data_IF_761410280288
#
_entry.id   IF_761410280288
#
_cell.length_a   1.000
_cell.length_b   1.000
_cell.length_c   1.000
_cell.angle_alpha   90.00
_cell.angle_beta   90.00
_cell.angle_gamma   90.00
#
_symmetry.space_group_name_H-M   'P 1'
#
loop_
_entity.id
_entity.type
_entity.pdbx_description
1 polymer ?
2 non-polymer ?
3 non-polymer ?
4 water ?
#
# COMPACT_ATOMS: atom_id res chain seq x y z
N UNK A 1 -3.43 -6.80 -2.12
CA UNK A 1 -3.18 -7.54 -3.40
C UNK A 1 -2.90 -9.03 -3.17
N UNK A 2 -2.47 -9.42 -1.97
CA UNK A 2 -2.13 -10.80 -1.57
C UNK A 2 -2.15 -10.94 -0.04
N UNK A 3 -1.79 -12.12 0.52
CA UNK A 3 -2.01 -12.44 1.94
C UNK A 3 -1.21 -11.58 2.93
N UNK A 4 -0.06 -11.04 2.51
CA UNK A 4 0.70 -10.01 3.25
C UNK A 4 -0.13 -8.76 3.47
N UNK A 5 -0.63 -8.20 2.37
CA UNK A 5 -1.52 -7.01 2.42
C UNK A 5 -2.81 -7.34 3.17
N UNK A 6 -3.31 -8.57 3.06
CA UNK A 6 -4.55 -9.00 3.78
C UNK A 6 -4.36 -8.89 5.30
N UNK A 7 -3.23 -9.38 5.82
CA UNK A 7 -2.94 -9.33 7.27
C UNK A 7 -2.74 -7.86 7.68
N UNK A 8 -1.96 -7.11 6.89
CA UNK A 8 -1.68 -5.68 7.17
C UNK A 8 -3.02 -4.91 7.29
N UNK A 9 -3.91 -5.10 6.32
CA UNK A 9 -5.21 -4.39 6.27
C UNK A 9 -6.02 -4.74 7.53
N UNK A 10 -6.06 -6.00 7.90
CA UNK A 10 -6.81 -6.48 9.08
C UNK A 10 -6.30 -5.79 10.37
N UNK A 11 -4.99 -5.60 10.50
CA UNK A 11 -4.39 -4.83 11.64
C UNK A 11 -4.78 -3.36 11.52
N UNK A 12 -4.67 -2.75 10.33
CA UNK A 12 -4.96 -1.30 10.21
C UNK A 12 -6.42 -1.02 10.52
N UNK A 13 -7.34 -1.88 10.09
CA UNK A 13 -8.80 -1.56 10.17
C UNK A 13 -9.29 -1.62 11.62
N UNK A 14 -8.65 -2.38 12.50
CA UNK A 14 -9.15 -2.57 13.87
C UNK A 14 -8.18 -2.07 14.95
N UNK A 15 -6.87 -1.98 14.67
CA UNK A 15 -5.85 -1.77 15.72
C UNK A 15 -5.04 -0.49 15.49
N UNK A 16 -5.54 0.49 14.74
CA UNK A 16 -4.79 1.79 14.61
C UNK A 16 -5.73 2.97 14.86
N UNK A 17 -5.14 4.06 15.36
CA UNK A 17 -5.79 5.38 15.53
C UNK A 17 -4.80 6.38 14.95
N UNK A 18 -5.30 7.58 14.71
CA UNK A 18 -4.41 8.71 14.32
C UNK A 18 -4.11 9.46 15.62
N UNK A 19 -2.83 9.48 16.03
CA UNK A 19 -2.38 10.22 17.23
C UNK A 19 -1.75 11.55 16.80
N UNK A 20 -2.14 12.64 17.46
CA UNK A 20 -1.50 13.96 17.24
C UNK A 20 -0.91 14.48 18.55
N UNK A 21 0.38 14.82 18.50
CA UNK A 21 1.12 15.48 19.60
C UNK A 21 1.54 16.84 19.06
N UNK A 22 2.29 17.61 19.85
CA UNK A 22 2.90 18.89 19.41
C UNK A 22 3.98 18.67 18.36
N UNK A 23 4.44 17.42 18.18
CA UNK A 23 5.53 17.05 17.24
C UNK A 23 4.96 16.49 15.93
N UNK A 24 3.62 16.42 15.78
CA UNK A 24 2.97 16.01 14.52
C UNK A 24 1.88 14.94 14.65
N UNK A 25 1.41 14.46 13.51
CA UNK A 25 0.45 13.35 13.36
C UNK A 25 1.19 12.02 13.13
N UNK A 26 0.81 10.97 13.86
CA UNK A 26 1.47 9.63 13.81
C UNK A 26 0.43 8.55 13.66
N UNK A 27 0.73 7.53 12.87
CA UNK A 27 0.06 6.22 12.99
C UNK A 27 0.36 5.72 14.41
N UNK A 28 -0.65 5.21 15.09
CA UNK A 28 -0.48 4.67 16.47
C UNK A 28 -1.13 3.30 16.48
N UNK A 29 -0.36 2.29 16.86
CA UNK A 29 -0.84 0.91 16.98
C UNK A 29 -1.44 0.66 18.37
N UNK A 30 -2.70 0.25 18.43
CA UNK A 30 -3.31 -0.26 19.67
C UNK A 30 -3.03 -1.73 19.84
N UNK A 31 -2.62 -2.17 21.04
CA UNK A 31 -2.09 -3.55 21.25
C UNK A 31 -3.12 -4.35 22.05
N UNK A 32 -3.69 -3.77 23.12
CA UNK A 32 -4.71 -4.49 23.94
C UNK A 32 -5.28 -3.45 24.90
N UNK A 33 -6.52 -3.69 25.36
CA UNK A 33 -7.19 -2.84 26.38
C UNK A 33 -7.14 -1.36 25.89
N UNK A 34 -6.48 -0.45 26.63
CA UNK A 34 -6.37 0.97 26.22
C UNK A 34 -4.88 1.27 26.00
N UNK A 35 -4.10 0.24 25.72
CA UNK A 35 -2.61 0.36 25.61
C UNK A 35 -2.22 0.38 24.12
N UNK A 36 -1.47 1.40 23.74
CA UNK A 36 -0.98 1.63 22.36
C UNK A 36 0.53 1.96 22.40
N UNK A 37 1.15 1.97 21.25
CA UNK A 37 2.57 2.38 21.10
C UNK A 37 2.72 3.49 20.06
N UNK A 38 3.82 4.21 20.17
CA UNK A 38 4.12 5.40 19.30
C UNK A 38 5.62 5.61 19.38
N UNK A 39 6.30 6.15 18.34
CA UNK A 39 7.72 6.50 18.50
C UNK A 39 7.97 7.51 19.63
N UNK A 40 9.04 7.29 20.39
CA UNK A 40 9.35 8.14 21.57
C UNK A 40 9.57 9.59 21.12
N UNK A 41 10.08 9.82 19.90
CA UNK A 41 10.26 11.21 19.37
C UNK A 41 8.91 11.93 19.12
N UNK A 42 7.77 11.26 19.24
CA UNK A 42 6.44 11.94 19.28
C UNK A 42 6.29 12.83 20.51
N UNK A 43 7.09 12.63 21.58
CA UNK A 43 7.07 13.41 22.85
C UNK A 43 5.66 13.49 23.46
N UNK A 44 5.09 12.34 23.78
CA UNK A 44 3.72 12.25 24.34
C UNK A 44 3.71 13.00 25.68
N UNK A 45 2.68 13.83 25.91
CA UNK A 45 2.51 14.58 27.16
C UNK A 45 1.32 14.07 27.96
N UNK A 46 0.68 14.95 28.73
CA UNK A 46 -0.43 14.61 29.65
C UNK A 46 -1.71 14.46 28.82
N UNK A 47 -1.76 15.14 27.67
CA UNK A 47 -2.91 15.17 26.73
C UNK A 47 -2.40 14.86 25.31
N UNK A 48 -3.15 14.04 24.58
CA UNK A 48 -2.89 13.66 23.17
C UNK A 48 -4.23 13.75 22.42
N UNK A 49 -4.22 13.94 21.10
CA UNK A 49 -5.44 13.86 20.27
C UNK A 49 -5.46 12.47 19.62
N UNK A 50 -6.59 11.77 19.70
CA UNK A 50 -6.79 10.39 19.17
C UNK A 50 -7.97 10.54 18.20
N UNK A 51 -7.72 10.43 16.90
CA UNK A 51 -8.78 10.67 15.87
C UNK A 51 -9.46 12.01 16.16
N UNK A 52 -8.67 13.06 16.43
CA UNK A 52 -9.08 14.49 16.61
C UNK A 52 -9.93 14.70 17.86
N UNK A 53 -9.84 13.80 18.83
CA UNK A 53 -10.53 13.88 20.14
C UNK A 53 -9.48 14.04 21.25
N UNK A 54 -9.68 15.07 22.07
CA UNK A 54 -8.82 15.37 23.24
C UNK A 54 -8.91 14.19 24.21
N UNK A 55 -7.78 13.59 24.55
CA UNK A 55 -7.69 12.34 25.35
C UNK A 55 -6.59 12.48 26.43
N UNK A 56 -6.96 12.22 27.66
CA UNK A 56 -5.99 12.20 28.77
C UNK A 56 -5.09 10.99 28.61
N UNK A 57 -3.79 11.18 28.83
CA UNK A 57 -2.80 10.07 28.91
C UNK A 57 -2.75 9.58 30.36
N UNK A 58 -3.11 8.32 30.60
CA UNK A 58 -3.13 7.77 31.99
C UNK A 58 -1.71 7.37 32.40
N UNK A 59 -0.89 6.92 31.46
CA UNK A 59 0.51 6.49 31.70
C UNK A 59 1.25 6.51 30.38
N UNK A 60 2.54 6.88 30.41
CA UNK A 60 3.41 6.85 29.21
C UNK A 60 4.81 6.43 29.63
N UNK A 61 5.39 5.43 28.97
CA UNK A 61 6.72 4.92 29.37
C UNK A 61 7.60 4.76 28.13
N UNK A 62 8.67 5.57 28.06
CA UNK A 62 9.71 5.49 27.02
C UNK A 62 10.61 4.32 27.36
N UNK A 63 10.55 3.28 26.54
CA UNK A 63 11.24 2.01 26.86
C UNK A 63 12.73 2.18 26.59
N UNK A 64 13.54 1.55 27.44
CA UNK A 64 15.01 1.49 27.27
C UNK A 64 15.43 0.05 27.56
N UNK A 65 16.51 -0.46 26.96
CA UNK A 65 16.94 -1.82 27.31
C UNK A 65 17.72 -1.80 28.63
N UNK A 66 18.21 -2.97 29.05
CA UNK A 66 18.77 -3.11 30.44
C UNK A 66 20.16 -2.48 30.50
N UNK A 67 20.78 -2.14 29.35
CA UNK A 67 21.98 -1.25 29.29
C UNK A 67 21.60 0.25 29.29
N UNK A 68 20.32 0.61 29.51
CA UNK A 68 19.87 2.02 29.55
C UNK A 68 20.13 2.64 28.18
N UNK A 69 19.89 1.88 27.11
CA UNK A 69 19.91 2.38 25.69
C UNK A 69 18.49 2.56 25.15
N UNK A 70 18.24 3.72 24.52
CA UNK A 70 16.94 4.03 23.90
C UNK A 70 16.44 2.82 23.06
N UNK A 71 15.15 2.47 23.16
CA UNK A 71 14.51 1.56 22.16
C UNK A 71 13.55 2.31 21.20
N UNK A 72 13.20 3.56 21.48
CA UNK A 72 12.41 4.47 20.59
C UNK A 72 10.93 4.07 20.60
N UNK A 73 10.51 3.19 21.54
CA UNK A 73 9.07 2.81 21.73
C UNK A 73 8.59 3.51 22.99
N UNK A 74 7.50 4.25 22.89
CA UNK A 74 6.73 4.73 24.07
C UNK A 74 5.41 3.93 24.12
N UNK A 75 5.15 3.35 25.27
CA UNK A 75 3.88 2.62 25.55
C UNK A 75 2.97 3.64 26.22
N UNK A 76 1.80 3.83 25.67
CA UNK A 76 0.84 4.84 26.20
C UNK A 76 -0.41 4.12 26.69
N UNK A 77 -0.97 4.49 27.83
CA UNK A 77 -2.32 4.04 28.20
C UNK A 77 -3.24 5.26 28.07
N UNK A 78 -4.31 5.12 27.28
CA UNK A 78 -5.19 6.22 26.87
C UNK A 78 -6.45 6.19 27.76
N UNK A 79 -6.90 7.35 28.23
CA UNK A 79 -8.24 7.45 28.89
C UNK A 79 -9.33 7.42 27.82
N UNK A 80 -9.52 6.29 27.17
CA UNK A 80 -10.47 6.09 26.04
C UNK A 80 -11.61 5.19 26.53
N UNK A 81 -12.81 5.36 25.99
CA UNK A 81 -14.03 4.63 26.42
C UNK A 81 -14.17 3.29 25.72
N UNK A 82 -13.12 2.79 25.05
CA UNK A 82 -13.28 1.60 24.19
C UNK A 82 -11.91 0.89 24.19
N UNK A 83 -11.93 -0.44 24.25
CA UNK A 83 -10.68 -1.26 24.18
C UNK A 83 -10.34 -1.59 22.73
N UNK A 84 -9.04 -1.80 22.51
CA UNK A 84 -8.50 -2.42 21.28
C UNK A 84 -8.76 -3.92 21.32
N UNK A 85 -8.97 -4.50 20.15
CA UNK A 85 -8.80 -5.96 19.93
C UNK A 85 -7.41 -6.34 20.46
N UNK A 86 -7.33 -7.41 21.25
CA UNK A 86 -6.05 -7.88 21.82
C UNK A 86 -5.28 -8.58 20.68
N UNK A 87 -4.14 -8.00 20.26
CA UNK A 87 -3.27 -8.58 19.18
C UNK A 87 -1.94 -9.04 19.76
N UNK A 88 -1.83 -9.23 21.08
CA UNK A 88 -0.50 -9.60 21.66
C UNK A 88 -0.02 -10.96 21.12
N UNK A 89 -0.91 -11.88 20.75
CA UNK A 89 -0.51 -13.21 20.21
C UNK A 89 0.14 -13.10 18.81
N UNK A 90 0.12 -11.94 18.17
CA UNK A 90 0.79 -11.70 16.87
C UNK A 90 2.19 -11.09 17.06
N UNK A 91 2.63 -10.85 18.29
CA UNK A 91 3.95 -10.23 18.55
C UNK A 91 5.00 -11.31 18.66
N UNK A 92 6.17 -11.11 18.04
CA UNK A 92 7.29 -12.04 18.18
C UNK A 92 7.81 -12.09 19.62
N UNK A 93 8.33 -13.25 20.01
CA UNK A 93 8.93 -13.38 21.37
C UNK A 93 10.41 -13.00 21.35
N UNK A 94 11.09 -13.11 20.21
CA UNK A 94 12.57 -12.92 20.14
C UNK A 94 12.97 -12.01 18.96
N UNK A 95 14.15 -11.38 19.09
CA UNK A 95 14.76 -10.58 18.01
C UNK A 95 14.97 -11.50 16.80
N UNK A 96 14.66 -11.05 15.59
CA UNK A 96 14.72 -11.94 14.43
C UNK A 96 14.79 -11.11 13.15
N UNK A 97 15.19 -11.77 12.06
CA UNK A 97 15.12 -11.29 10.66
C UNK A 97 13.81 -11.80 10.05
N UNK A 98 13.31 -11.15 9.01
CA UNK A 98 12.01 -11.51 8.38
C UNK A 98 12.09 -11.41 6.87
N UNK A 99 11.26 -12.20 6.20
CA UNK A 99 11.04 -12.01 4.73
C UNK A 99 9.68 -11.33 4.48
N UNK A 100 9.62 -10.51 3.43
CA UNK A 100 8.38 -10.10 2.73
C UNK A 100 7.48 -9.33 3.71
N UNK A 101 7.98 -8.21 4.23
CA UNK A 101 7.24 -7.36 5.19
C UNK A 101 6.46 -6.28 4.44
N UNK A 102 5.43 -5.75 5.07
CA UNK A 102 4.59 -4.61 4.62
C UNK A 102 4.65 -3.55 5.71
N UNK A 103 4.87 -2.30 5.31
CA UNK A 103 4.75 -1.09 6.18
C UNK A 103 3.44 -0.42 5.87
N UNK A 104 2.60 -0.22 6.88
CA UNK A 104 1.23 0.34 6.70
C UNK A 104 1.06 1.62 7.52
N UNK A 105 0.53 2.65 6.89
CA UNK A 105 0.41 4.02 7.46
C UNK A 105 -1.01 4.48 7.28
N UNK A 106 -1.54 5.15 8.28
CA UNK A 106 -2.86 5.80 8.15
C UNK A 106 -2.84 7.14 8.87
N UNK A 107 -2.73 8.23 8.12
CA UNK A 107 -2.79 9.61 8.68
C UNK A 107 -3.62 10.47 7.72
N UNK A 108 -3.90 11.72 8.10
CA UNK A 108 -4.47 12.75 7.17
C UNK A 108 -3.63 12.89 5.87
N UNK A 109 -2.31 12.86 5.96
CA UNK A 109 -1.40 13.04 4.81
C UNK A 109 -1.36 11.75 3.96
N UNK A 110 -1.38 10.59 4.60
CA UNK A 110 -1.24 9.27 3.91
C UNK A 110 -2.31 8.29 4.39
N UNK A 111 -3.57 8.42 3.92
CA UNK A 111 -4.62 7.46 4.28
C UNK A 111 -4.49 6.14 3.53
N UNK A 112 -4.71 5.00 4.23
CA UNK A 112 -4.80 3.68 3.58
C UNK A 112 -3.56 3.43 2.72
N UNK A 113 -2.37 3.71 3.24
CA UNK A 113 -1.08 3.50 2.54
C UNK A 113 -0.46 2.18 2.97
N UNK A 114 -0.05 1.34 2.01
CA UNK A 114 0.61 0.05 2.24
C UNK A 114 1.82 0.01 1.31
N UNK A 115 2.98 -0.34 1.84
CA UNK A 115 4.27 -0.42 1.11
C UNK A 115 4.85 -1.81 1.31
N UNK A 116 5.08 -2.62 0.24
CA UNK A 116 5.81 -3.86 0.37
C UNK A 116 7.31 -3.54 0.47
N UNK A 117 7.91 -3.73 1.64
CA UNK A 117 9.31 -3.27 1.89
C UNK A 117 10.28 -4.40 1.62
N UNK A 118 9.81 -5.64 1.53
CA UNK A 118 10.65 -6.82 1.29
C UNK A 118 11.34 -7.30 2.53
N UNK A 119 12.60 -7.69 2.38
CA UNK A 119 13.42 -8.34 3.43
C UNK A 119 13.72 -7.35 4.57
N UNK A 120 13.57 -7.82 5.80
CA UNK A 120 13.85 -7.03 7.02
C UNK A 120 15.01 -7.66 7.80
N UNK A 121 16.08 -6.89 8.01
CA UNK A 121 17.30 -7.31 8.72
C UNK A 121 17.21 -6.89 10.18
N UNK A 122 17.60 -7.80 11.08
CA UNK A 122 17.94 -7.45 12.48
C UNK A 122 19.22 -6.64 12.44
N UNK A 123 19.08 -5.32 12.40
CA UNK A 123 20.20 -4.38 12.19
C UNK A 123 20.92 -4.17 13.52
N UNK A 124 20.13 -4.01 14.58
CA UNK A 124 20.65 -3.83 15.95
C UNK A 124 20.87 -2.37 16.30
N UNK A 125 22.14 -1.96 16.35
CA UNK A 125 22.49 -0.60 16.79
C UNK A 125 22.30 0.39 15.63
N UNK A 126 21.68 1.52 15.93
CA UNK A 126 21.55 2.67 15.01
C UNK A 126 21.70 3.95 15.82
N UNK A 127 22.52 4.86 15.30
CA UNK A 127 22.53 6.29 15.74
C UNK A 127 21.36 6.99 15.06
N UNK A 128 20.24 7.10 15.75
CA UNK A 128 18.95 7.58 15.19
C UNK A 128 18.75 9.05 15.57
N UNK A 129 18.96 9.97 14.62
CA UNK A 129 18.92 11.42 14.94
C UNK A 129 19.88 11.79 16.06
N UNK A 130 21.05 11.19 16.12
CA UNK A 130 22.03 11.47 17.20
C UNK A 130 21.85 10.64 18.48
N UNK A 131 20.79 9.81 18.57
CA UNK A 131 20.49 9.03 19.80
C UNK A 131 20.86 7.56 19.58
N UNK A 132 21.83 6.98 20.34
CA UNK A 132 22.16 5.56 20.23
C UNK A 132 20.87 4.74 20.52
N UNK A 133 20.53 3.86 19.62
CA UNK A 133 19.24 3.12 19.65
C UNK A 133 19.52 1.64 19.41
N UNK A 134 18.87 0.74 20.14
CA UNK A 134 19.00 -0.72 19.97
C UNK A 134 17.74 -1.35 19.37
N UNK A 135 17.86 -2.62 18.98
CA UNK A 135 16.73 -3.46 18.45
C UNK A 135 16.08 -2.84 17.22
N UNK A 136 16.88 -2.28 16.33
CA UNK A 136 16.40 -1.65 15.06
C UNK A 136 16.30 -2.73 14.00
N UNK A 137 15.18 -2.70 13.26
CA UNK A 137 14.95 -3.50 12.04
C UNK A 137 15.26 -2.59 10.84
N UNK A 138 15.81 -3.13 9.75
CA UNK A 138 16.11 -2.28 8.57
C UNK A 138 15.50 -2.91 7.32
N UNK A 139 14.97 -2.06 6.45
CA UNK A 139 14.41 -2.49 5.14
C UNK A 139 14.87 -1.49 4.09
N UNK A 140 15.03 -1.98 2.87
CA UNK A 140 15.65 -1.20 1.77
C UNK A 140 14.52 -0.53 0.99
N UNK A 141 13.83 0.38 1.64
CA UNK A 141 12.80 1.23 0.98
C UNK A 141 13.01 2.67 1.42
N UNK A 142 12.91 3.65 0.47
CA UNK A 142 13.09 5.07 0.73
C UNK A 142 11.85 5.72 1.37
N UNK A 143 11.67 5.39 2.64
CA UNK A 143 10.59 5.93 3.50
C UNK A 143 10.79 7.45 3.70
N UNK A 144 9.71 8.20 3.90
CA UNK A 144 9.72 9.69 3.96
C UNK A 144 9.05 10.14 5.25
N UNK A 145 9.20 11.42 5.58
CA UNK A 145 8.44 12.10 6.65
C UNK A 145 6.96 11.75 6.43
N UNK A 146 6.25 11.48 7.53
CA UNK A 146 4.82 11.10 7.49
C UNK A 146 4.59 9.62 7.83
N UNK A 147 5.63 8.78 7.77
CA UNK A 147 5.48 7.30 7.90
C UNK A 147 5.80 6.83 9.32
N UNK A 148 6.28 7.73 10.20
CA UNK A 148 6.71 7.32 11.57
C UNK A 148 5.47 6.82 12.31
N UNK A 149 5.63 5.69 13.01
CA UNK A 149 4.52 5.04 13.73
C UNK A 149 3.86 4.01 12.81
N UNK A 150 4.23 4.01 11.53
CA UNK A 150 3.69 3.02 10.58
C UNK A 150 3.93 1.61 11.07
N UNK A 151 3.02 0.69 10.80
CA UNK A 151 3.09 -0.68 11.35
C UNK A 151 3.83 -1.59 10.37
N UNK A 152 4.81 -2.32 10.86
CA UNK A 152 5.55 -3.35 10.05
C UNK A 152 5.01 -4.72 10.39
N UNK A 153 4.51 -5.43 9.39
CA UNK A 153 3.93 -6.78 9.56
C UNK A 153 4.52 -7.73 8.53
N UNK A 154 4.45 -9.00 8.88
CA UNK A 154 4.52 -10.13 7.93
C UNK A 154 3.18 -10.86 8.03
N UNK A 155 2.96 -11.87 7.19
CA UNK A 155 1.79 -12.78 7.38
C UNK A 155 1.87 -13.36 8.81
N UNK A 156 0.93 -12.96 9.65
CA UNK A 156 0.71 -13.56 10.97
C UNK A 156 1.52 -12.88 12.02
N UNK A 157 2.41 -11.92 11.72
CA UNK A 157 3.17 -11.24 12.80
C UNK A 157 3.21 -9.70 12.68
N UNK A 158 3.05 -9.03 13.80
CA UNK A 158 3.26 -7.55 13.92
C UNK A 158 4.64 -7.36 14.54
N UNK A 159 5.63 -6.86 13.77
CA UNK A 159 7.04 -7.03 14.21
C UNK A 159 7.68 -5.70 14.62
N UNK A 160 7.08 -4.55 14.34
CA UNK A 160 7.75 -3.26 14.62
C UNK A 160 6.92 -2.05 14.25
N UNK A 161 7.45 -0.87 14.58
CA UNK A 161 6.87 0.43 14.18
C UNK A 161 7.99 1.28 13.61
N UNK A 162 7.73 1.88 12.46
CA UNK A 162 8.65 2.76 11.69
C UNK A 162 9.08 3.95 12.56
N UNK A 163 10.39 4.22 12.67
CA UNK A 163 10.90 5.33 13.53
C UNK A 163 11.89 6.21 12.76
N UNK A 164 12.29 5.88 11.54
CA UNK A 164 13.17 6.79 10.76
C UNK A 164 13.70 6.21 9.48
N UNK A 165 14.53 6.99 8.79
CA UNK A 165 15.11 6.56 7.50
C UNK A 165 16.31 7.41 7.16
N UNK A 166 17.10 6.98 6.17
CA UNK A 166 18.29 7.76 5.72
C UNK A 166 18.17 8.17 4.25
N UNK A 167 16.97 8.12 3.68
CA UNK A 167 16.75 8.38 2.24
C UNK A 167 16.70 7.12 1.39
N UNK A 168 17.49 6.08 1.68
CA UNK A 168 17.55 4.80 0.92
C UNK A 168 17.01 3.61 1.74
N UNK A 169 17.24 3.62 3.05
CA UNK A 169 16.76 2.57 3.99
C UNK A 169 15.72 3.18 4.95
N UNK A 170 14.81 2.34 5.44
CA UNK A 170 13.90 2.69 6.56
C UNK A 170 14.23 1.83 7.76
N UNK A 171 13.88 2.30 8.93
CA UNK A 171 14.24 1.67 10.23
C UNK A 171 12.99 1.61 11.13
N UNK A 172 12.80 0.44 11.76
CA UNK A 172 11.69 0.24 12.68
C UNK A 172 12.23 -0.20 14.04
N UNK A 173 11.54 0.16 15.12
CA UNK A 173 11.81 -0.38 16.47
C UNK A 173 11.07 -1.69 16.59
N UNK A 174 11.74 -2.75 17.05
CA UNK A 174 11.07 -4.05 17.31
C UNK A 174 9.91 -3.89 18.29
N UNK A 175 8.85 -4.67 18.06
CA UNK A 175 7.86 -4.97 19.10
C UNK A 175 8.10 -6.41 19.56
N UNK A 176 8.19 -6.61 20.84
CA UNK A 176 8.37 -7.92 21.47
C UNK A 176 7.19 -8.19 22.43
N UNK A 177 6.74 -9.43 22.47
CA UNK A 177 5.64 -9.85 23.37
C UNK A 177 5.94 -9.41 24.82
N UNK A 178 7.18 -9.53 25.27
CA UNK A 178 7.54 -9.24 26.69
C UNK A 178 7.30 -7.76 27.05
N UNK A 179 7.16 -6.85 26.08
CA UNK A 179 6.87 -5.45 26.41
C UNK A 179 5.45 -5.32 26.98
N UNK A 180 4.53 -6.27 26.72
CA UNK A 180 3.07 -6.04 26.93
C UNK A 180 2.43 -7.11 27.83
N UNK A 181 3.23 -7.74 28.69
CA UNK A 181 2.73 -8.59 29.79
C UNK A 181 2.11 -7.64 30.84
N UNK A 182 0.94 -8.01 31.38
CA UNK A 182 0.15 -7.16 32.31
C UNK A 182 -0.04 -7.92 33.64
N UNK B 2 0.12 13.63 -1.15
CA UNK B 2 -0.30 15.06 -1.29
C UNK B 2 -1.11 15.28 -2.56
N UNK B 3 -0.60 16.05 -3.55
CA UNK B 3 -1.21 16.11 -4.88
C UNK B 3 -1.25 14.71 -5.49
N UNK B 4 -0.16 13.95 -5.32
CA UNK B 4 -0.01 12.55 -5.80
C UNK B 4 -1.09 11.65 -5.21
N UNK B 5 -1.25 11.66 -3.88
CA UNK B 5 -2.29 10.85 -3.18
C UNK B 5 -3.69 11.41 -3.47
N UNK B 6 -3.85 12.74 -3.55
CA UNK B 6 -5.12 13.37 -3.97
C UNK B 6 -5.51 12.89 -5.40
N UNK B 7 -4.51 12.83 -6.29
CA UNK B 7 -4.76 12.44 -7.71
C UNK B 7 -5.22 10.96 -7.72
N UNK B 8 -4.49 10.11 -7.02
CA UNK B 8 -4.78 8.66 -6.99
C UNK B 8 -6.19 8.42 -6.45
N UNK B 9 -6.59 9.15 -5.39
CA UNK B 9 -7.92 9.00 -4.74
C UNK B 9 -9.07 9.54 -5.62
N UNK B 10 -8.77 10.57 -6.44
CA UNK B 10 -9.77 11.16 -7.38
C UNK B 10 -10.05 10.16 -8.50
N UNK B 11 -8.98 9.50 -8.99
CA UNK B 11 -9.11 8.46 -10.05
C UNK B 11 -9.82 7.22 -9.48
N UNK B 12 -9.39 6.75 -8.31
CA UNK B 12 -10.07 5.64 -7.55
C UNK B 12 -11.57 5.92 -7.48
N UNK B 13 -11.94 7.03 -6.85
CA UNK B 13 -13.36 7.33 -6.47
C UNK B 13 -14.29 7.35 -7.69
N UNK B 14 -13.92 7.98 -8.79
CA UNK B 14 -14.84 8.15 -9.94
C UNK B 14 -14.59 7.18 -11.11
N UNK B 15 -13.37 6.66 -11.26
CA UNK B 15 -12.98 5.92 -12.49
C UNK B 15 -12.59 4.45 -12.22
N UNK B 16 -12.73 3.91 -11.02
CA UNK B 16 -12.27 2.52 -10.71
C UNK B 16 -13.47 1.69 -10.23
N UNK B 17 -13.72 0.53 -10.86
CA UNK B 17 -14.83 -0.39 -10.49
C UNK B 17 -14.22 -1.76 -10.23
N UNK B 18 -14.99 -2.67 -9.61
CA UNK B 18 -14.60 -4.08 -9.36
C UNK B 18 -15.16 -4.92 -10.51
N UNK B 19 -14.30 -5.54 -11.32
CA UNK B 19 -14.70 -6.38 -12.46
C UNK B 19 -14.54 -7.83 -12.03
N UNK B 20 -15.52 -8.68 -12.29
CA UNK B 20 -15.36 -10.10 -11.93
C UNK B 20 -15.56 -10.92 -13.19
N UNK B 21 -14.53 -11.67 -13.56
CA UNK B 21 -14.58 -12.63 -14.70
C UNK B 21 -14.63 -14.06 -14.11
N UNK B 22 -14.58 -15.05 -14.99
CA UNK B 22 -14.43 -16.48 -14.60
C UNK B 22 -13.21 -16.64 -13.69
N UNK B 23 -12.21 -15.76 -13.81
CA UNK B 23 -10.92 -15.89 -13.08
C UNK B 23 -11.01 -15.26 -11.69
N UNK B 24 -12.03 -14.47 -11.40
CA UNK B 24 -12.24 -13.77 -10.11
C UNK B 24 -12.18 -12.25 -10.28
N UNK B 25 -11.70 -11.52 -9.26
CA UNK B 25 -11.94 -10.06 -9.21
C UNK B 25 -10.68 -9.31 -9.66
N UNK B 26 -10.91 -8.21 -10.38
CA UNK B 26 -9.84 -7.36 -10.93
C UNK B 26 -10.20 -5.90 -10.70
N UNK B 27 -9.21 -5.08 -10.33
CA UNK B 27 -9.37 -3.62 -10.39
C UNK B 27 -9.53 -3.20 -11.85
N UNK B 28 -10.63 -2.56 -12.19
CA UNK B 28 -10.88 -2.12 -13.59
C UNK B 28 -10.90 -0.60 -13.63
N UNK B 29 -10.24 -0.02 -14.63
CA UNK B 29 -10.26 1.42 -14.89
C UNK B 29 -11.25 1.77 -16.01
N UNK B 30 -12.27 2.56 -15.68
CA UNK B 30 -13.11 3.20 -16.71
C UNK B 30 -12.45 4.44 -17.25
N UNK B 31 -12.44 4.59 -18.58
CA UNK B 31 -11.66 5.65 -19.27
C UNK B 31 -12.59 6.75 -19.81
N UNK B 32 -13.69 6.41 -20.44
CA UNK B 32 -14.66 7.37 -21.05
C UNK B 32 -15.89 6.58 -21.49
N UNK B 33 -17.06 7.23 -21.55
CA UNK B 33 -18.29 6.57 -22.05
C UNK B 33 -18.46 5.23 -21.33
N UNK B 34 -18.61 4.13 -22.07
CA UNK B 34 -18.71 2.80 -21.42
C UNK B 34 -17.45 1.98 -21.73
N UNK B 35 -16.32 2.66 -21.92
CA UNK B 35 -15.02 2.02 -22.31
C UNK B 35 -14.14 1.91 -21.06
N UNK B 36 -13.67 0.70 -20.78
CA UNK B 36 -12.80 0.38 -19.61
C UNK B 36 -11.63 -0.50 -20.06
N UNK B 37 -10.64 -0.63 -19.18
CA UNK B 37 -9.47 -1.50 -19.43
C UNK B 37 -9.26 -2.45 -18.26
N UNK B 38 -8.75 -3.63 -18.59
CA UNK B 38 -8.47 -4.72 -17.62
C UNK B 38 -7.29 -5.50 -18.20
N UNK B 39 -6.45 -6.17 -17.40
CA UNK B 39 -5.39 -7.04 -17.95
C UNK B 39 -5.95 -8.15 -18.82
N UNK B 40 -5.24 -8.50 -19.92
CA UNK B 40 -5.73 -9.52 -20.87
C UNK B 40 -5.86 -10.87 -20.14
N UNK B 41 -4.99 -11.16 -19.16
CA UNK B 41 -5.05 -12.42 -18.38
C UNK B 41 -6.35 -12.57 -17.57
N UNK B 42 -7.19 -11.53 -17.47
CA UNK B 42 -8.52 -11.62 -16.81
C UNK B 42 -9.51 -12.53 -17.58
N UNK B 43 -9.23 -12.80 -18.86
CA UNK B 43 -10.07 -13.71 -19.71
C UNK B 43 -11.52 -13.20 -19.71
N UNK B 44 -11.72 -11.98 -20.21
CA UNK B 44 -13.05 -11.36 -20.34
C UNK B 44 -13.92 -12.18 -21.29
N UNK B 45 -15.15 -12.46 -20.88
CA UNK B 45 -16.11 -13.27 -21.64
C UNK B 45 -17.16 -12.43 -22.31
N UNK B 46 -18.32 -13.03 -22.53
CA UNK B 46 -19.49 -12.30 -23.09
C UNK B 46 -20.16 -11.50 -21.96
N UNK B 47 -20.00 -11.96 -20.73
CA UNK B 47 -20.67 -11.38 -19.53
C UNK B 47 -19.60 -11.15 -18.49
N UNK B 48 -19.69 -10.03 -17.79
CA UNK B 48 -18.79 -9.66 -16.67
C UNK B 48 -19.66 -9.06 -15.57
N UNK B 49 -19.18 -9.16 -14.32
CA UNK B 49 -19.80 -8.47 -13.16
C UNK B 49 -19.03 -7.19 -12.91
N UNK B 50 -19.76 -6.09 -12.80
CA UNK B 50 -19.21 -4.73 -12.52
C UNK B 50 -19.83 -4.29 -11.19
N UNK B 51 -19.04 -4.25 -10.11
CA UNK B 51 -19.56 -4.00 -8.76
C UNK B 51 -20.75 -4.95 -8.48
N UNK B 52 -20.59 -6.22 -8.82
CA UNK B 52 -21.54 -7.34 -8.50
C UNK B 52 -22.79 -7.28 -9.39
N UNK B 53 -22.84 -6.42 -10.41
CA UNK B 53 -23.96 -6.34 -11.39
C UNK B 53 -23.58 -7.09 -12.68
N UNK B 54 -24.32 -8.15 -13.02
CA UNK B 54 -24.22 -8.88 -14.33
C UNK B 54 -24.33 -7.87 -15.48
N UNK B 55 -23.30 -7.79 -16.35
CA UNK B 55 -23.18 -6.76 -17.41
C UNK B 55 -22.73 -7.42 -18.71
N UNK B 56 -23.45 -7.19 -19.79
CA UNK B 56 -23.04 -7.69 -21.13
C UNK B 56 -21.78 -6.93 -21.55
N UNK B 57 -20.75 -7.64 -21.98
CA UNK B 57 -19.59 -7.01 -22.69
C UNK B 57 -19.90 -6.94 -24.18
N UNK B 58 -20.08 -5.73 -24.70
CA UNK B 58 -20.46 -5.57 -26.13
C UNK B 58 -19.25 -5.81 -27.03
N UNK B 59 -18.05 -5.47 -26.58
CA UNK B 59 -16.81 -5.60 -27.38
C UNK B 59 -15.64 -5.81 -26.43
N UNK B 60 -14.69 -6.68 -26.79
CA UNK B 60 -13.43 -6.84 -26.03
C UNK B 60 -12.33 -6.91 -27.07
N UNK B 61 -11.31 -6.08 -26.92
CA UNK B 61 -10.13 -6.05 -27.81
C UNK B 61 -8.87 -6.32 -26.97
N UNK B 62 -8.19 -7.43 -27.25
CA UNK B 62 -6.88 -7.76 -26.63
C UNK B 62 -5.81 -6.99 -27.40
N UNK B 63 -5.30 -5.88 -26.86
CA UNK B 63 -4.46 -4.96 -27.66
C UNK B 63 -3.12 -5.60 -28.04
N UNK B 64 -2.68 -5.29 -29.26
CA UNK B 64 -1.34 -5.62 -29.78
C UNK B 64 -0.83 -4.39 -30.52
N UNK B 65 0.49 -4.19 -30.58
CA UNK B 65 1.07 -3.00 -31.24
C UNK B 65 1.30 -3.30 -32.72
N UNK B 66 1.93 -2.41 -33.45
CA UNK B 66 2.10 -2.55 -34.93
C UNK B 66 3.21 -3.56 -35.28
N UNK B 67 3.99 -4.06 -34.29
CA UNK B 67 4.89 -5.23 -34.47
C UNK B 67 4.11 -6.53 -34.26
N UNK B 68 2.81 -6.45 -34.01
CA UNK B 68 1.92 -7.60 -33.75
C UNK B 68 2.39 -8.29 -32.48
N UNK B 69 2.71 -7.51 -31.47
CA UNK B 69 3.18 -8.00 -30.15
C UNK B 69 2.13 -7.65 -29.09
N UNK B 70 1.87 -8.58 -28.19
CA UNK B 70 0.93 -8.42 -27.06
C UNK B 70 1.28 -7.15 -26.28
N UNK B 71 0.25 -6.41 -25.85
CA UNK B 71 0.42 -5.28 -24.87
C UNK B 71 -0.20 -5.63 -23.50
N UNK B 72 -0.94 -6.74 -23.38
CA UNK B 72 -1.52 -7.27 -22.11
C UNK B 72 -2.64 -6.36 -21.56
N UNK B 73 -3.20 -5.49 -22.38
CA UNK B 73 -4.38 -4.63 -22.06
C UNK B 73 -5.53 -5.12 -22.91
N UNK B 74 -6.67 -5.36 -22.28
CA UNK B 74 -7.91 -5.56 -23.02
C UNK B 74 -8.81 -4.33 -22.82
N UNK B 75 -9.26 -3.76 -23.94
CA UNK B 75 -10.28 -2.66 -23.92
C UNK B 75 -11.67 -3.28 -24.02
N UNK B 76 -12.57 -2.94 -23.10
CA UNK B 76 -13.96 -3.49 -23.12
C UNK B 76 -14.93 -2.33 -23.31
N UNK B 77 -16.03 -2.58 -24.03
CA UNK B 77 -17.21 -1.70 -24.14
C UNK B 77 -18.35 -2.37 -23.36
N UNK B 78 -18.87 -1.70 -22.33
CA UNK B 78 -19.81 -2.33 -21.37
C UNK B 78 -21.26 -1.91 -21.71
N UNK B 79 -22.21 -2.83 -21.60
CA UNK B 79 -23.67 -2.51 -21.74
C UNK B 79 -24.23 -2.10 -20.38
N UNK B 80 -24.00 -0.83 -20.00
CA UNK B 80 -24.47 -0.22 -18.72
C UNK B 80 -24.86 1.25 -18.96
N UNK B 81 -25.84 1.73 -18.19
CA UNK B 81 -26.41 3.09 -18.33
C UNK B 81 -25.34 4.12 -17.97
N UNK B 82 -24.66 3.93 -16.84
CA UNK B 82 -23.68 4.90 -16.29
C UNK B 82 -22.54 5.13 -17.29
N UNK B 83 -22.14 6.38 -17.42
CA UNK B 83 -20.97 6.81 -18.22
C UNK B 83 -19.78 7.06 -17.27
N UNK B 84 -18.58 6.63 -17.66
CA UNK B 84 -17.35 6.97 -16.90
C UNK B 84 -17.00 8.44 -17.18
N UNK B 85 -16.50 9.11 -16.14
CA UNK B 85 -15.85 10.44 -16.21
C UNK B 85 -14.67 10.36 -17.20
N UNK B 86 -14.69 11.17 -18.28
CA UNK B 86 -13.61 11.19 -19.29
C UNK B 86 -12.28 11.53 -18.60
N UNK B 87 -11.26 10.67 -18.69
CA UNK B 87 -9.89 10.93 -18.16
C UNK B 87 -8.87 10.74 -19.29
N UNK B 88 -9.29 10.78 -20.55
CA UNK B 88 -8.31 10.60 -21.68
C UNK B 88 -7.23 11.68 -21.64
N UNK B 89 -7.54 12.89 -21.13
CA UNK B 89 -6.57 14.01 -21.09
C UNK B 89 -5.48 13.73 -20.06
N UNK B 90 -5.62 12.70 -19.19
CA UNK B 90 -4.58 12.32 -18.22
C UNK B 90 -3.67 11.19 -18.70
N UNK B 91 -3.90 10.68 -19.90
CA UNK B 91 -3.10 9.56 -20.47
C UNK B 91 -1.87 10.14 -21.18
N UNK B 92 -0.68 9.59 -20.93
CA UNK B 92 0.53 10.01 -21.62
C UNK B 92 0.38 9.82 -23.13
N UNK B 93 1.02 10.71 -23.88
CA UNK B 93 1.06 10.63 -25.37
C UNK B 93 2.17 9.68 -25.83
N UNK B 94 3.24 9.55 -25.03
CA UNK B 94 4.44 8.77 -25.41
C UNK B 94 4.90 7.87 -24.25
N UNK B 95 5.77 6.91 -24.57
CA UNK B 95 6.43 6.03 -23.58
C UNK B 95 7.37 6.90 -22.75
N UNK B 96 7.50 6.63 -21.45
CA UNK B 96 8.33 7.49 -20.57
C UNK B 96 8.63 6.77 -19.26
N UNK B 97 9.61 7.30 -18.53
CA UNK B 97 9.94 6.92 -17.14
C UNK B 97 9.22 7.91 -16.22
N UNK B 98 9.05 7.55 -14.96
CA UNK B 98 8.29 8.38 -13.98
C UNK B 98 8.87 8.25 -12.57
N UNK B 99 8.59 9.25 -11.74
CA UNK B 99 8.94 9.23 -10.29
C UNK B 99 7.67 9.28 -9.44
N UNK B 100 7.74 8.71 -8.24
CA UNK B 100 6.75 9.00 -7.18
C UNK B 100 5.39 8.41 -7.58
N UNK B 101 5.37 7.23 -8.19
CA UNK B 101 4.09 6.60 -8.63
C UNK B 101 3.34 5.95 -7.47
N UNK B 102 2.02 5.86 -7.62
CA UNK B 102 1.11 5.15 -6.68
C UNK B 102 0.33 4.10 -7.49
N UNK B 103 0.23 2.90 -6.93
CA UNK B 103 -0.57 1.77 -7.41
C UNK B 103 -1.79 1.67 -6.50
N UNK B 104 -2.98 1.78 -7.10
CA UNK B 104 -4.26 1.85 -6.37
C UNK B 104 -5.13 0.62 -6.69
N UNK B 105 -5.36 -0.19 -5.65
CA UNK B 105 -6.07 -1.50 -5.72
C UNK B 105 -7.51 -1.31 -5.23
N UNK B 106 -8.46 -1.92 -5.91
CA UNK B 106 -9.86 -1.84 -5.47
C UNK B 106 -10.58 -3.15 -5.80
N UNK B 107 -10.74 -4.02 -4.79
CA UNK B 107 -11.57 -5.26 -4.94
C UNK B 107 -12.42 -5.46 -3.68
N UNK B 108 -13.28 -6.50 -3.65
CA UNK B 108 -14.11 -6.78 -2.44
C UNK B 108 -13.20 -7.02 -1.25
N UNK B 109 -12.08 -7.69 -1.49
CA UNK B 109 -11.07 -8.08 -0.46
C UNK B 109 -10.20 -6.89 -0.06
N UNK B 110 -9.91 -5.99 -1.01
CA UNK B 110 -8.94 -4.86 -0.85
C UNK B 110 -9.58 -3.56 -1.34
N UNK B 111 -10.54 -3.01 -0.57
CA UNK B 111 -11.23 -1.81 -0.99
C UNK B 111 -10.31 -0.59 -0.79
N UNK B 112 -10.27 0.34 -1.71
CA UNK B 112 -9.45 1.57 -1.43
C UNK B 112 -8.08 1.30 -0.80
N UNK B 113 -7.16 0.57 -1.44
CA UNK B 113 -5.75 0.35 -0.97
C UNK B 113 -4.75 1.12 -1.87
N UNK B 114 -3.86 1.92 -1.29
CA UNK B 114 -2.87 2.76 -2.03
C UNK B 114 -1.44 2.28 -1.74
N UNK B 115 -0.72 1.90 -2.80
CA UNK B 115 0.65 1.32 -2.68
C UNK B 115 1.64 2.23 -3.38
N UNK B 116 2.38 3.08 -2.66
CA UNK B 116 3.44 3.89 -3.21
C UNK B 116 4.48 2.91 -3.74
N UNK B 117 4.79 3.03 -5.02
CA UNK B 117 5.79 2.10 -5.63
C UNK B 117 7.06 2.89 -5.93
N UNK B 118 6.96 4.21 -6.06
CA UNK B 118 8.12 5.11 -6.25
C UNK B 118 8.55 5.19 -7.71
N UNK B 119 9.80 4.86 -7.98
CA UNK B 119 10.40 5.08 -9.33
C UNK B 119 9.85 4.02 -10.29
N UNK B 120 9.43 4.48 -11.45
CA UNK B 120 8.90 3.61 -12.56
C UNK B 120 9.82 3.77 -13.78
N UNK B 121 10.33 2.65 -14.29
CA UNK B 121 11.18 2.57 -15.50
C UNK B 121 10.38 2.10 -16.72
N UNK B 122 10.55 2.76 -17.86
CA UNK B 122 10.23 2.21 -19.20
C UNK B 122 11.13 0.98 -19.44
N UNK B 123 10.63 -0.20 -19.10
CA UNK B 123 11.39 -1.48 -19.09
C UNK B 123 11.36 -2.07 -20.50
N UNK B 124 10.20 -1.92 -21.17
CA UNK B 124 9.96 -2.28 -22.58
C UNK B 124 9.53 -3.73 -22.74
N UNK B 125 10.44 -4.57 -23.25
CA UNK B 125 10.13 -5.98 -23.59
C UNK B 125 10.13 -6.85 -22.34
N UNK B 126 9.13 -7.72 -22.19
CA UNK B 126 9.05 -8.71 -21.09
C UNK B 126 8.41 -9.99 -21.62
N UNK B 127 9.02 -11.12 -21.31
CA UNK B 127 8.35 -12.43 -21.51
C UNK B 127 7.45 -12.69 -20.31
N UNK B 128 6.17 -12.42 -20.49
CA UNK B 128 5.19 -12.47 -19.38
C UNK B 128 4.38 -13.76 -19.48
N UNK B 129 4.64 -14.71 -18.58
CA UNK B 129 3.96 -16.02 -18.58
C UNK B 129 4.14 -16.75 -19.90
N UNK B 130 5.28 -16.56 -20.58
CA UNK B 130 5.57 -17.22 -21.87
C UNK B 130 5.13 -16.39 -23.07
N UNK B 131 4.49 -15.25 -22.86
CA UNK B 131 4.06 -14.37 -23.98
C UNK B 131 4.97 -13.14 -24.10
N UNK B 132 5.63 -12.93 -25.26
CA UNK B 132 6.36 -11.70 -25.54
C UNK B 132 5.44 -10.48 -25.46
N UNK B 133 5.86 -9.48 -24.67
CA UNK B 133 5.02 -8.32 -24.31
C UNK B 133 5.84 -7.05 -24.46
N UNK B 134 5.21 -6.01 -25.01
CA UNK B 134 5.85 -4.68 -25.15
C UNK B 134 5.25 -3.66 -24.16
N UNK B 135 5.95 -2.52 -24.10
CA UNK B 135 5.54 -1.30 -23.35
C UNK B 135 5.26 -1.61 -21.88
N UNK B 136 6.12 -2.38 -21.26
CA UNK B 136 6.07 -2.69 -19.81
C UNK B 136 6.78 -1.59 -19.03
N UNK B 137 6.08 -1.10 -18.00
CA UNK B 137 6.67 -0.27 -16.90
C UNK B 137 7.09 -1.17 -15.74
N UNK B 138 8.20 -0.85 -15.05
CA UNK B 138 8.69 -1.71 -13.96
C UNK B 138 8.93 -0.85 -12.70
N UNK B 139 8.64 -1.44 -11.54
CA UNK B 139 8.87 -0.80 -10.21
C UNK B 139 9.26 -1.90 -9.25
N UNK B 140 9.99 -1.53 -8.20
CA UNK B 140 10.26 -2.48 -7.10
C UNK B 140 8.92 -2.93 -6.54
N UNK B 141 8.80 -4.21 -6.23
CA UNK B 141 7.58 -4.86 -5.69
C UNK B 141 7.97 -6.19 -5.06
N UNK B 142 8.72 -6.17 -3.93
CA UNK B 142 9.26 -7.36 -3.28
C UNK B 142 8.19 -8.10 -2.46
N UNK B 143 7.29 -8.75 -3.18
CA UNK B 143 6.11 -9.44 -2.63
C UNK B 143 5.58 -10.32 -3.77
N UNK B 144 4.94 -11.43 -3.43
CA UNK B 144 4.16 -12.22 -4.42
C UNK B 144 2.72 -11.73 -4.29
N UNK B 145 2.29 -10.87 -5.20
CA UNK B 145 0.89 -10.39 -5.29
C UNK B 145 0.07 -11.36 -6.16
N UNK B 146 -1.23 -11.43 -5.93
CA UNK B 146 -2.18 -12.15 -6.80
C UNK B 146 -2.48 -11.37 -8.08
N UNK B 147 -3.55 -11.75 -8.74
CA UNK B 147 -3.87 -11.32 -10.12
C UNK B 147 -4.61 -9.98 -10.17
N UNK B 148 -5.16 -9.45 -9.07
CA UNK B 148 -6.25 -8.45 -9.12
C UNK B 148 -5.75 -7.12 -9.76
N UNK B 149 -4.47 -6.85 -9.67
CA UNK B 149 -3.86 -5.64 -10.28
C UNK B 149 -4.39 -4.35 -9.70
N UNK B 150 -4.32 -3.25 -10.46
CA UNK B 150 -4.49 -1.89 -9.93
C UNK B 150 -4.04 -0.84 -10.92
N UNK B 151 -4.38 0.40 -10.63
CA UNK B 151 -4.12 1.54 -11.52
C UNK B 151 -2.85 2.25 -11.04
N UNK B 152 -1.94 2.56 -11.97
CA UNK B 152 -0.68 3.27 -11.63
C UNK B 152 -0.81 4.73 -12.05
N UNK B 153 -0.60 5.63 -11.09
CA UNK B 153 -0.70 7.09 -11.34
C UNK B 153 0.56 7.79 -10.84
N UNK B 154 0.78 8.96 -11.41
CA UNK B 154 1.74 9.99 -10.91
C UNK B 154 0.92 11.24 -10.62
N UNK B 155 1.55 12.32 -10.17
CA UNK B 155 0.84 13.63 -10.20
C UNK B 155 0.52 13.94 -11.66
N UNK B 156 -0.76 13.98 -11.96
CA UNK B 156 -1.35 14.50 -13.20
C UNK B 156 -1.50 13.46 -14.27
N UNK B 157 -1.05 12.20 -14.08
CA UNK B 157 -1.13 11.21 -15.18
C UNK B 157 -1.60 9.83 -14.69
N UNK B 158 -2.43 9.21 -15.52
CA UNK B 158 -2.75 7.76 -15.39
C UNK B 158 -1.86 6.98 -16.37
N UNK B 159 -0.84 6.34 -15.86
CA UNK B 159 0.31 5.83 -16.69
C UNK B 159 0.17 4.35 -17.02
N UNK B 160 -0.60 3.55 -16.28
CA UNK B 160 -0.59 2.09 -16.55
C UNK B 160 -1.51 1.32 -15.64
N UNK B 161 -1.67 0.04 -15.93
CA UNK B 161 -2.39 -0.95 -15.07
C UNK B 161 -1.46 -2.11 -14.75
N UNK B 162 -1.43 -2.53 -13.49
CA UNK B 162 -0.56 -3.63 -13.02
C UNK B 162 -0.94 -4.94 -13.71
N UNK B 163 0.02 -5.62 -14.33
CA UNK B 163 -0.27 -6.90 -15.06
C UNK B 163 0.51 -8.10 -14.51
N UNK B 164 1.53 -7.92 -13.66
CA UNK B 164 2.21 -9.09 -13.06
C UNK B 164 3.43 -8.69 -12.27
N UNK B 165 4.32 -9.65 -12.02
CA UNK B 165 5.51 -9.44 -11.18
C UNK B 165 6.28 -10.72 -11.01
N UNK B 166 7.53 -10.63 -10.52
CA UNK B 166 8.46 -11.80 -10.43
C UNK B 166 9.00 -11.98 -9.00
N UNK B 167 8.31 -11.42 -7.99
CA UNK B 167 8.68 -11.53 -6.55
C UNK B 167 9.60 -10.42 -6.06
N UNK B 168 10.32 -9.75 -6.96
CA UNK B 168 11.23 -8.62 -6.70
C UNK B 168 10.73 -7.36 -7.40
N UNK B 169 10.14 -7.50 -8.58
CA UNK B 169 9.73 -6.36 -9.43
C UNK B 169 8.25 -6.52 -9.79
N UNK B 170 7.58 -5.41 -10.01
CA UNK B 170 6.18 -5.32 -10.44
C UNK B 170 6.13 -4.74 -11.84
N UNK B 171 5.18 -5.21 -12.64
CA UNK B 171 5.08 -4.81 -14.06
C UNK B 171 3.69 -4.27 -14.35
N UNK B 172 3.64 -3.15 -15.05
CA UNK B 172 2.41 -2.54 -15.54
C UNK B 172 2.47 -2.38 -17.06
N UNK B 173 1.33 -2.55 -17.72
CA UNK B 173 1.15 -2.21 -19.13
C UNK B 173 0.94 -0.70 -19.24
N UNK B 174 1.61 -0.05 -20.18
CA UNK B 174 1.42 1.40 -20.38
C UNK B 174 0.00 1.67 -20.87
N UNK B 175 -0.58 2.78 -20.43
CA UNK B 175 -1.75 3.37 -21.09
C UNK B 175 -1.24 4.55 -21.92
N UNK B 176 -1.68 4.61 -23.17
CA UNK B 176 -1.33 5.71 -24.10
C UNK B 176 -2.62 6.32 -24.62
N UNK B 177 -2.58 7.64 -24.81
CA UNK B 177 -3.72 8.43 -25.32
C UNK B 177 -4.19 7.86 -26.66
N UNK B 178 -3.27 7.39 -27.50
CA UNK B 178 -3.63 6.89 -28.87
C UNK B 178 -4.49 5.63 -28.80
N UNK B 179 -4.56 4.94 -27.66
CA UNK B 179 -5.35 3.67 -27.58
C UNK B 179 -6.86 3.93 -27.60
N UNK B 180 -7.24 5.18 -27.33
CA UNK B 180 -8.63 5.58 -27.03
C UNK B 180 -9.10 6.70 -27.96
N UNK B 181 -8.29 7.11 -28.93
CA UNK B 181 -8.69 8.13 -29.94
C UNK B 181 -9.58 7.50 -31.02
X LIG C 1 -4.65 -14.70 10.76
X LIG C 1 -5.03 -14.26 9.35
X LIG C 1 -3.83 -13.86 8.51
X LIG C 1 -6.21 -11.33 11.34
X LIG C 1 -4.75 -9.53 11.75
X LIG C 1 -5.96 -13.14 9.60
X LIG C 1 -6.10 -12.07 7.38
X LIG C 1 -7.90 -12.21 8.93
X LIG C 1 -6.73 -12.47 8.68
X LIG C 1 -6.10 -12.82 11.03
X LIG C 1 -4.85 -13.44 11.62
X LIG C 1 -7.14 -10.85 11.93
X LIG C 1 -5.16 -10.65 10.93
X LIG D 1 -11.33 2.37 -27.74
X LIG D 1 -12.61 1.60 -28.05
X LIG D 1 -11.84 4.03 -27.46
X LIG D 1 -10.53 2.62 -29.31
#
# INVERSE_FOLDING_TARGET
>A
MGPGFDFAQAIMKKNTVIARTEKGEFTMLGVYDRVAVIPTHASVGEIIYINDVETRVLDACALRDLTDTNLEITIVKLDRNQKFRDIRHFLPRCEDDYNDAVLSVHTSKFPNMYIPVGQVTNYGFLNLGGTPTHRILMYNFPTRAGQCGGVVTTTGKVIGIHVGGNGAQGFAAMLLHSYFTD
>B
MGPGFDFAQAIMKKNTVIARTEKGEFTMLGVYDRVAVIPTHASVGEIIYINDVETRVLDACALRDLTDTNLEITIVKLDRNQKFRDIRHFLPRCEDDYNDAVLSVHTSKFPNMYIPVGQVTNYGFLNLGGTPTHRILMYNFPTRAGQCGGVVTTTGKVIGIHVGGNGAQGFAAMLLHSYFTD
>C hetero
1 U29 C4 C5 C6 C7 C8 N C O C1 C2 C3 O1 O2
>D hetero
1 DMS S O C1 C2
#
